data_IF_485053372325
#
_entry.id   IF_485053372325
#
_cell.length_a   1.000
_cell.length_b   1.000
_cell.length_c   1.000
_cell.angle_alpha   90.00
_cell.angle_beta   90.00
_cell.angle_gamma   90.00
#
_symmetry.space_group_name_H-M   'P 1'
#
loop_
_entity.id
_entity.type
_entity.pdbx_description
1 polymer ?
#
# COMPACT_ATOMS: atom_id res chain seq x y z
N UNK A 1 8.48 64.05 31.66
CA UNK A 1 7.89 62.41 30.75
C UNK A 1 9.07 61.79 30.27
N UNK A 2 8.91 60.73 31.23
CA UNK A 2 9.97 59.61 31.47
C UNK A 2 9.73 59.17 29.93
N UNK A 3 10.74 59.04 28.54
CA UNK A 3 10.92 57.93 27.77
C UNK A 3 11.15 56.79 28.00
N UNK A 4 10.33 55.94 27.92
CA UNK A 4 10.73 54.76 28.07
C UNK A 4 11.37 54.26 26.54
N UNK A 5 12.75 53.60 26.35
CA UNK A 5 13.45 53.16 25.69
C UNK A 5 13.12 52.06 25.85
N UNK A 6 12.68 51.16 24.45
CA UNK A 6 12.36 49.89 24.26
C UNK A 6 13.90 49.19 23.81
N UNK A 7 13.98 48.24 24.67
CA UNK A 7 15.40 46.97 24.86
C UNK A 7 14.47 46.86 23.65
N UNK A 8 15.31 46.55 22.33
CA UNK A 8 15.27 45.50 21.75
C UNK A 8 16.09 44.44 22.15
N UNK A 9 14.84 43.29 22.44
CA UNK A 9 15.20 41.88 23.05
C UNK A 9 16.17 41.33 21.74
N UNK A 10 17.26 40.92 21.28
CA UNK A 10 18.12 40.21 20.51
C UNK A 10 17.45 38.82 20.84
N UNK A 11 16.35 38.20 20.15
CA UNK A 11 16.36 36.58 20.02
C UNK A 11 17.08 36.09 19.62
N UNK A 12 17.91 35.30 20.17
CA UNK A 12 19.57 34.71 19.40
C UNK A 12 18.72 33.29 18.49
N UNK A 13 19.14 33.58 17.55
CA UNK A 13 18.37 33.04 16.13
C UNK A 13 18.82 31.80 16.20
N UNK A 14 19.73 30.94 17.23
CA UNK A 14 20.09 29.55 17.08
C UNK A 14 19.49 28.81 18.10
N UNK A 15 18.03 28.71 18.97
CA UNK A 15 17.56 27.70 19.04
C UNK A 15 16.00 27.60 19.12
N UNK A 16 15.95 27.41 18.05
CA UNK A 16 14.55 26.98 17.14
C UNK A 16 14.91 25.40 17.58
N UNK A 17 14.89 24.53 18.22
CA UNK A 17 14.19 23.15 18.13
C UNK A 17 13.84 22.70 17.10
N UNK A 18 13.89 21.84 16.15
CA UNK A 18 13.55 21.36 14.94
C UNK A 18 11.99 20.62 15.76
N UNK A 19 10.99 21.11 15.03
CA UNK A 19 9.26 20.73 15.37
C UNK A 19 9.38 19.17 14.93
N UNK A 20 9.54 17.99 15.69
CA UNK A 20 9.26 16.58 15.45
C UNK A 20 8.48 16.58 14.09
N UNK A 21 9.27 15.89 12.78
CA UNK A 21 8.59 15.98 11.62
C UNK A 21 7.56 14.76 11.67
N UNK A 22 6.20 15.03 11.80
CA UNK A 22 4.97 13.96 11.38
C UNK A 22 5.09 12.85 10.82
N UNK A 23 5.27 11.89 11.04
CA UNK A 23 5.70 10.87 10.43
C UNK A 23 4.66 11.38 9.23
N UNK A 24 5.09 11.07 7.60
CA UNK A 24 4.23 11.56 7.00
C UNK A 24 3.10 10.54 6.51
N UNK A 25 1.84 10.63 6.84
CA UNK A 25 0.81 9.54 6.65
C UNK A 25 1.02 8.79 5.12
N UNK A 26 1.51 7.61 5.41
CA UNK A 26 1.40 7.11 4.00
C UNK A 26 0.27 7.04 3.09
N UNK A 27 0.16 7.46 1.82
CA UNK A 27 -0.78 7.61 1.33
C UNK A 27 -1.97 6.32 1.31
N UNK A 28 -3.40 6.61 1.37
CA UNK A 28 -4.34 5.48 1.83
C UNK A 28 -4.64 4.50 0.43
N UNK A 29 -4.48 3.17 0.31
CA UNK A 29 -4.72 2.45 -0.50
C UNK A 29 -6.13 1.55 0.36
N UNK A 30 -7.12 1.72 -0.88
CA UNK A 30 -8.46 1.84 -0.81
C UNK A 30 -8.40 -0.44 -0.74
N UNK A 31 -7.61 -0.75 -1.75
CA UNK A 31 -7.73 -2.25 -2.18
C UNK A 31 -6.59 -2.60 -1.83
N UNK A 32 -6.93 -3.44 -0.76
CA UNK A 32 -5.80 -4.78 -0.54
C UNK A 32 -5.03 -5.88 -1.41
N UNK A 33 -5.96 -5.75 -2.47
CA UNK A 33 -5.18 -6.37 -3.78
C UNK A 33 -3.91 -5.69 -4.48
N UNK A 34 -2.61 -6.45 -4.07
CA UNK A 34 -1.63 -6.05 -5.35
C UNK A 34 -1.27 -6.73 -6.62
N UNK A 35 -1.96 -7.65 -6.48
CA UNK A 35 -2.32 -8.55 -7.75
C UNK A 35 -2.02 -10.05 -7.63
N UNK A 36 -1.77 -10.79 -8.05
CA UNK A 36 -2.92 -12.28 -8.19
C UNK A 36 -1.66 -13.08 -9.03
N UNK A 37 -1.82 -14.60 -9.01
CA UNK A 37 -0.89 -15.21 -10.46
C UNK A 37 -1.31 -17.33 -10.00
N UNK A 38 -1.60 -17.67 -10.78
CA UNK A 38 -1.28 -18.79 -11.36
C UNK A 38 0.05 -19.36 -11.14
N UNK A 39 -0.19 -20.42 -10.08
CA UNK A 39 1.20 -21.20 -10.25
C UNK A 39 1.02 -22.75 -10.71
N UNK A 40 2.31 -23.17 -11.36
CA UNK A 40 2.66 -24.38 -12.21
C UNK A 40 1.53 -25.61 -11.98
N UNK A 41 0.92 -25.47 -10.46
CA UNK A 41 0.06 -26.79 -10.22
C UNK A 41 -1.38 -26.43 -10.12
N UNK A 42 -1.81 -24.97 -10.77
CA UNK A 42 -2.87 -24.75 -11.05
C UNK A 42 -3.94 -23.96 -9.81
N UNK A 43 -2.35 -23.85 -8.74
CA UNK A 43 -3.03 -23.08 -7.39
C UNK A 43 -3.15 -21.26 -7.80
N UNK A 44 -4.29 -20.49 -7.31
CA UNK A 44 -4.31 -19.80 -7.49
C UNK A 44 -3.49 -18.58 -6.09
N UNK A 45 -2.68 -17.66 -6.38
CA UNK A 45 -1.79 -16.96 -5.16
C UNK A 45 -2.41 -15.49 -5.49
N UNK A 46 -3.24 -14.23 -4.38
CA UNK A 46 -2.91 -13.89 -4.08
C UNK A 46 -2.24 -12.70 -3.55
N UNK A 47 -1.83 -11.91 -3.70
CA UNK A 47 -0.63 -10.67 -3.29
C UNK A 47 -1.59 -9.47 -2.54
N UNK A 48 -1.39 -9.73 -1.13
CA UNK A 48 -2.36 -8.67 -0.31
C UNK A 48 -1.47 -7.56 -0.22
N UNK A 49 -1.92 -6.27 0.02
CA UNK A 49 -1.04 -5.26 0.81
C UNK A 49 -1.86 -5.53 2.11
N UNK A 50 -0.44 -5.32 2.82
CA UNK A 50 -0.55 -5.10 4.36
C UNK A 50 -0.83 -3.62 5.01
N UNK A 51 -0.49 -2.70 4.17
CA UNK A 51 -0.80 -1.13 4.52
C UNK A 51 -2.45 -1.01 3.96
N UNK A 52 -3.22 -1.87 3.40
CA UNK A 52 -4.50 -1.72 3.14
C UNK A 52 -5.32 -1.55 4.57
N UNK A 53 -6.42 -0.39 4.83
CA UNK A 53 -6.81 -0.44 5.88
C UNK A 53 -8.17 -1.85 6.00
N UNK A 54 -8.59 -2.35 4.90
CA UNK A 54 -9.43 -3.20 4.40
C UNK A 54 -8.94 -4.50 4.76
N UNK A 55 -9.69 -4.59 5.83
CA UNK A 55 -9.63 -6.57 6.40
C UNK A 55 -9.99 -7.39 5.22
N UNK A 56 -11.26 -7.19 4.42
CA UNK A 56 -11.47 -8.47 3.29
C UNK A 56 -11.50 -7.48 2.32
N UNK A 57 -11.05 -8.36 1.01
CA UNK A 57 -10.99 -7.91 -0.13
C UNK A 57 -12.30 -8.58 -0.97
N UNK A 58 -12.88 -7.72 -1.91
CA UNK A 58 -14.51 -8.09 -2.52
C UNK A 58 -13.60 -8.16 -4.10
N UNK A 59 -13.84 -9.78 -4.55
CA UNK A 59 -13.47 -10.01 -5.86
C UNK A 59 -14.42 -9.99 -6.69
N UNK A 60 -14.95 -9.44 -7.99
CA UNK A 60 -15.70 -9.30 -8.87
C UNK A 60 -16.03 -10.94 -9.41
N UNK A 61 -17.22 -10.87 -9.93
CA UNK A 61 -17.48 -12.26 -10.46
C UNK A 61 -16.75 -12.31 -12.22
N UNK A 62 -16.58 -11.40 -12.65
CA UNK A 62 -15.47 -11.21 -14.04
C UNK A 62 -14.48 -11.64 -13.43
N UNK A 63 -13.62 -11.02 -12.48
CA UNK A 63 -12.31 -11.61 -11.82
C UNK A 63 -12.41 -12.75 -11.60
N UNK A 64 -13.46 -13.48 -10.73
CA UNK A 64 -13.19 -15.06 -10.49
C UNK A 64 -13.20 -15.84 -12.08
N UNK A 65 -13.73 -15.57 -12.37
CA UNK A 65 -13.98 -16.34 -13.91
C UNK A 65 -12.82 -16.35 -14.98
N UNK A 66 -11.91 -15.00 -14.76
CA UNK A 66 -10.44 -14.92 -15.29
C UNK A 66 -9.46 -16.27 -14.92
N UNK A 67 -9.65 -16.22 -13.15
CA UNK A 67 -8.88 -17.13 -12.34
C UNK A 67 -8.98 -18.38 -12.78
N UNK A 68 -10.41 -18.66 -12.66
CA UNK A 68 -11.00 -20.01 -13.26
C UNK A 68 -10.11 -20.43 -14.59
N UNK A 69 -10.44 -19.38 -15.76
CA UNK A 69 -10.08 -20.07 -16.54
C UNK A 69 -8.28 -20.06 -16.52
N UNK A 70 -7.57 -19.05 -16.32
CA UNK A 70 -6.46 -19.18 -16.08
C UNK A 70 -6.01 -20.53 -15.18
N UNK A 71 -6.66 -21.29 -13.74
CA UNK A 71 -6.28 -22.62 -13.53
C UNK A 71 -6.33 -23.59 -14.67
N UNK A 72 -7.66 -23.53 -15.60
CA UNK A 72 -8.09 -24.80 -16.37
C UNK A 72 -6.88 -24.87 -17.54
N UNK A 73 -6.24 -23.63 -18.17
CA UNK A 73 -5.26 -23.53 -19.28
C UNK A 73 -4.06 -24.29 -18.50
N UNK A 74 -3.84 -24.08 -17.14
CA UNK A 74 -2.73 -24.64 -16.59
C UNK A 74 -2.49 -25.97 -16.56
N UNK A 75 -4.06 -26.28 -15.85
CA UNK A 75 -3.88 -27.94 -16.04
C UNK A 75 -4.05 -29.04 -17.24
N UNK A 76 -4.75 -28.28 -18.44
CA UNK A 76 -4.85 -28.56 -19.64
C UNK A 76 -3.25 -28.43 -20.24
N UNK A 77 -2.33 -27.46 -19.99
CA UNK A 77 -0.84 -27.61 -20.40
C UNK A 77 0.12 -28.42 -19.15
N UNK A 78 -0.40 -29.06 -18.37
CA UNK A 78 0.56 -29.82 -17.62
C UNK A 78 -0.24 -31.40 -18.01
N UNK A 79 -1.42 -31.82 -18.56
CA UNK A 79 -1.78 -33.21 -18.87
C UNK A 79 -1.13 -33.09 -19.93
N UNK A 80 -0.72 -31.87 -20.85
CA UNK A 80 -0.15 -32.22 -22.36
C UNK A 80 1.28 -32.35 -22.33
N UNK A 81 1.89 -31.91 -21.05
CA UNK A 81 2.97 -32.31 -20.99
C UNK A 81 3.55 -34.12 -20.20
N UNK A 82 2.59 -34.83 -19.52
CA UNK A 82 2.50 -35.77 -19.33
C UNK A 82 2.08 -37.18 -20.09
N UNK A 83 1.23 -37.09 -21.31
CA UNK A 83 0.79 -37.23 -22.23
C UNK A 83 1.69 -37.50 -23.64
#
# INVERSE_FOLDING_TARGET
MYNYNFEQIEEDPEQVKPKPSKPKRKPFIPYGLNGYFVDSNGNIRLHLDRRASAETITLETDFFNVLAEMVKRTQEANNAKHA
#
